data_IF_766614979228
#
_entry.id   IF_766614979228
#
_cell.length_a   1.000
_cell.length_b   1.000
_cell.length_c   1.000
_cell.angle_alpha   90.00
_cell.angle_beta   90.00
_cell.angle_gamma   90.00
#
_symmetry.space_group_name_H-M   'P 1'
#
loop_
_entity.id
_entity.type
_entity.pdbx_description
1 polymer ?
#
# COMPACT_ATOMS: atom_id res chain seq x y z
N UNK A 1 5.21 11.92 -1.39
CA UNK A 1 4.62 10.74 -1.86
C UNK A 1 3.34 9.96 -1.00
N UNK A 2 2.00 10.44 -1.50
CA UNK A 2 1.16 10.51 -0.76
C UNK A 2 0.23 9.08 -1.04
N UNK A 3 -0.32 8.40 -0.14
CA UNK A 3 -1.27 7.37 -0.06
C UNK A 3 -2.68 7.18 1.00
N UNK A 4 -3.44 6.86 0.41
CA UNK A 4 -4.49 6.62 1.48
C UNK A 4 -4.95 5.67 2.12
N UNK A 5 -5.06 6.11 3.29
CA UNK A 5 -5.08 5.37 4.56
C UNK A 5 -5.89 4.61 4.29
N UNK A 6 -6.28 2.99 4.46
CA UNK A 6 -7.17 2.43 4.15
C UNK A 6 -8.72 1.80 4.91
N UNK A 7 -8.24 2.80 6.36
CA UNK A 7 -9.02 2.35 7.77
C UNK A 7 -10.09 4.09 7.40
N UNK A 8 -9.84 4.89 7.34
CA UNK A 8 -9.79 6.12 7.49
C UNK A 8 -10.13 6.93 6.45
N UNK A 9 -9.75 6.36 5.11
CA UNK A 9 -10.03 7.41 4.00
C UNK A 9 -8.68 8.94 3.72
N UNK A 10 -8.32 8.75 4.42
CA UNK A 10 -7.13 10.40 4.95
C UNK A 10 -5.77 9.72 3.94
N UNK A 11 -5.48 11.08 3.49
CA UNK A 11 -4.01 11.07 2.47
C UNK A 11 -3.05 11.20 3.72
N UNK A 12 -1.73 10.29 3.80
CA UNK A 12 -0.83 10.00 4.42
C UNK A 12 0.20 10.14 3.78
N UNK A 13 1.15 11.19 4.09
CA UNK A 13 2.46 11.43 3.62
C UNK A 13 3.78 10.42 4.03
N UNK A 14 4.43 9.34 2.63
CA UNK A 14 5.17 8.16 3.52
C UNK A 14 6.34 8.85 4.11
N UNK A 15 6.74 10.33 3.57
CA UNK A 15 8.35 11.00 4.16
C UNK A 15 8.33 10.43 5.96
N UNK A 16 7.34 10.35 6.24
CA UNK A 16 7.45 10.61 8.17
C UNK A 16 6.91 9.19 8.43
N UNK A 17 5.90 8.67 7.87
CA UNK A 17 5.06 7.18 8.42
C UNK A 17 5.70 6.30 8.60
N UNK A 18 5.41 5.08 9.72
CA UNK A 18 5.79 3.88 9.83
C UNK A 18 4.95 3.17 8.67
N UNK A 19 5.88 2.13 7.54
CA UNK A 19 4.74 1.29 6.84
C UNK A 19 4.17 0.27 8.16
N UNK A 20 3.55 -0.52 7.83
CA UNK A 20 3.38 -2.41 7.79
C UNK A 20 3.09 -3.10 6.83
N UNK A 21 4.41 -3.95 6.58
CA UNK A 21 3.72 -5.16 5.96
C UNK A 21 3.15 -6.01 6.09
N UNK A 22 2.54 -6.33 5.28
CA UNK A 22 1.27 -7.20 5.34
C UNK A 22 0.65 -7.96 3.45
N UNK A 23 1.37 -9.00 3.70
CA UNK A 23 0.83 -9.50 2.21
C UNK A 23 1.88 -9.23 1.22
N UNK A 24 3.04 -8.39 2.07
CA UNK A 24 4.38 -8.55 0.45
C UNK A 24 3.94 -6.87 0.68
N UNK A 25 2.76 -6.05 1.22
CA UNK A 25 2.33 -4.77 0.75
C UNK A 25 2.91 -3.90 1.89
N UNK A 26 3.35 -2.63 1.70
CA UNK A 26 3.65 -1.96 2.76
C UNK A 26 2.28 -0.83 2.85
N UNK A 27 1.87 -0.78 4.05
CA UNK A 27 0.37 -0.10 4.41
C UNK A 27 1.10 1.03 5.31
N UNK A 28 0.15 2.31 5.18
CA UNK A 28 0.34 3.72 5.90
C UNK A 28 -0.52 4.12 6.27
N UNK A 29 -0.67 4.51 7.66
CA UNK A 29 -1.90 4.84 8.44
C UNK A 29 -1.83 6.72 9.06
N UNK A 30 -2.85 7.46 9.11
CA UNK A 30 -2.46 8.80 9.66
C UNK A 30 -2.20 8.70 11.08
N UNK A 31 -2.45 7.59 11.96
CA UNK A 31 -2.26 7.70 13.40
C UNK A 31 -2.11 6.19 13.74
N UNK A 32 -1.67 6.46 14.96
CA UNK A 32 -1.11 4.43 15.75
C UNK A 32 -2.61 4.14 15.93
N UNK A 33 -3.75 5.08 16.12
CA UNK A 33 -5.16 4.54 16.01
C UNK A 33 -5.58 3.45 14.58
N UNK A 34 -5.10 4.32 13.56
CA UNK A 34 -5.75 3.68 12.32
C UNK A 34 -5.01 2.24 12.14
N UNK A 35 -3.89 2.58 12.53
CA UNK A 35 -2.41 1.10 12.34
C UNK A 35 -3.37 -0.10 13.43
N UNK A 36 -3.74 0.70 14.67
CA UNK A 36 -4.16 -0.47 15.42
C UNK A 36 -5.72 -0.70 15.02
N UNK A 37 -6.62 -0.14 14.28
CA UNK A 37 -7.72 -0.86 13.62
C UNK A 37 -7.08 -1.47 12.80
N UNK A 38 -6.57 -1.52 11.37
CA UNK A 38 -5.92 -2.17 10.62
C UNK A 38 -5.21 -3.26 11.16
N UNK A 39 -4.37 -3.49 12.23
CA UNK A 39 -3.94 -4.38 12.84
C UNK A 39 -4.93 -5.80 13.49
N UNK A 40 -6.17 -5.15 13.92
CA UNK A 40 -7.04 -5.65 14.47
C UNK A 40 -8.03 -6.70 13.37
N UNK A 41 -7.90 -6.26 12.28
CA UNK A 41 -8.83 -6.91 10.73
C UNK A 41 -8.09 -6.33 9.46
N UNK A 42 -6.66 -7.11 9.06
CA UNK A 42 -5.91 -6.91 8.24
C UNK A 42 -6.33 -7.06 7.02
N UNK A 43 -7.22 -8.29 7.16
CA UNK A 43 -7.72 -8.98 5.81
C UNK A 43 -8.72 -7.86 5.37
N UNK A 44 -9.64 -7.33 5.98
CA UNK A 44 -10.68 -6.86 5.57
C UNK A 44 -10.55 -5.39 5.28
N UNK A 45 -8.80 -4.71 5.87
CA UNK A 45 -8.79 -3.25 4.80
C UNK A 45 -8.13 -4.14 3.85
N UNK A 46 -6.77 -4.94 4.03
CA UNK A 46 -6.44 -5.40 2.45
C UNK A 46 -6.73 -5.71 1.65
N UNK A 47 -8.27 -6.36 1.57
CA UNK A 47 -9.09 -7.02 0.26
C UNK A 47 -9.66 -5.49 -0.44
N UNK A 48 -10.10 -4.38 0.37
CA UNK A 48 -10.29 -3.20 -0.57
C UNK A 48 -9.01 -2.71 -1.47
N UNK A 49 -7.91 -3.18 -1.31
CA UNK A 49 -6.53 -2.70 -1.99
C UNK A 49 -6.50 -3.52 -3.23
N UNK A 50 -6.69 -4.74 -2.91
CA UNK A 50 -6.93 -5.80 -4.06
C UNK A 50 -7.32 -5.46 -5.64
N UNK A 51 -8.18 -5.06 -5.30
CA UNK A 51 -8.68 -4.26 -6.66
C UNK A 51 -7.99 -2.86 -7.78
N UNK A 52 -7.14 -2.18 -6.80
CA UNK A 52 -6.80 -1.03 -7.43
C UNK A 52 -5.19 -0.97 -7.51
N UNK A 53 -4.31 -1.66 -7.49
CA UNK A 53 -2.70 -1.27 -7.90
C UNK A 53 -2.22 -2.92 -8.33
N UNK A 54 -1.65 -2.67 -9.86
CA UNK A 54 -0.88 -4.08 -10.04
C UNK A 54 0.88 -3.97 -9.20
N UNK A 55 0.64 -5.72 -8.85
CA UNK A 55 2.20 -5.87 -7.99
C UNK A 55 3.42 -5.13 -8.87
N UNK A 56 3.91 -3.88 -7.97
CA UNK A 56 5.43 -3.44 -8.26
C UNK A 56 6.48 -4.77 -8.86
N UNK A 57 6.64 -4.84 -9.64
CA UNK A 57 8.19 -5.29 -10.28
C UNK A 57 8.62 -6.57 -10.99
N UNK A 58 7.61 -7.01 -12.06
CA UNK A 58 8.61 -7.05 -13.48
C UNK A 58 9.40 -5.88 -14.23
N UNK A 59 10.88 -6.09 -13.89
CA UNK A 59 11.45 -5.60 -14.43
C UNK A 59 11.53 -5.12 -16.15
N UNK A 60 11.67 -3.37 -16.38
CA UNK A 60 12.01 -3.49 -17.66
C UNK A 60 13.24 -4.27 -18.14
N UNK A 61 12.84 -5.20 -18.86
CA UNK A 61 13.42 -5.30 -20.05
C UNK A 61 12.85 -5.66 -21.43
N UNK A 62 12.49 -4.67 -21.88
CA UNK A 62 12.41 -4.44 -23.05
C UNK A 62 13.74 -4.33 -24.14
N UNK A 63 14.11 -5.48 -24.19
CA UNK A 63 14.94 -5.37 -25.78
C UNK A 63 13.68 -4.84 -26.92
N UNK A 64 14.57 -3.12 -27.14
CA UNK A 64 13.58 -2.68 -28.33
C UNK A 64 13.12 -3.62 -29.37
N UNK A 65 12.14 -3.89 -30.26
CA UNK A 65 11.98 -4.11 -31.33
C UNK A 65 13.17 -3.67 -32.91
N UNK A 66 14.04 -3.99 -32.85
CA UNK A 66 15.02 -3.66 -34.43
C UNK A 66 15.05 -4.99 -35.05
N UNK A 67 14.68 -4.99 -35.74
CA UNK A 67 15.14 -6.17 -37.46
C UNK A 67 14.62 -7.41 -37.42
#
# INVERSE_FOLDING_TARGET
>A
MEVTDPVCGKTVDLGEAEPIEHRGWAYFFCSAACRAAFLAAPDHYAASRHERAPPHGEAGKSPRPAQ
#
